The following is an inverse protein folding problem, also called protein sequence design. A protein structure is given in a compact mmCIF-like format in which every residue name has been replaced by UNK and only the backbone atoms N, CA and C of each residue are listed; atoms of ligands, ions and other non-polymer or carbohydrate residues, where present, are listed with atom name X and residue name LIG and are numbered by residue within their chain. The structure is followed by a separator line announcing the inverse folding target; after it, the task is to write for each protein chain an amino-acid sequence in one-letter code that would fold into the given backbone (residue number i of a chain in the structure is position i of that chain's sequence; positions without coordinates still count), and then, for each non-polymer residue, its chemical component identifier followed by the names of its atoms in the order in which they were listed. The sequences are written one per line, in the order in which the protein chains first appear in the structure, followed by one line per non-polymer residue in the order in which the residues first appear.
data_IF_437202759576
#
_entry.id   IF_437202759576
#
_cell.length_a   1.000
_cell.length_b   1.000
_cell.length_c   1.000
_cell.angle_alpha   90.00
_cell.angle_beta   90.00
_cell.angle_gamma   90.00
#
_symmetry.space_group_name_H-M   'P 1'
#
loop_
_entity.id
_entity.type
_entity.pdbx_description
1 polymer ?
#
# COMPACT_ATOMS: atom_id res chain seq x y z
N UNK A 1 5.13 -11.90 -14.54
CA UNK A 1 4.73 -12.44 -13.31
C UNK A 1 5.86 -10.69 -12.50
N UNK A 2 4.91 -9.81 -12.14
CA UNK A 2 5.16 -8.66 -11.74
C UNK A 2 5.92 -8.48 -10.01
N UNK A 3 6.63 -7.89 -9.44
CA UNK A 3 7.41 -7.89 -7.95
C UNK A 3 5.89 -8.00 -7.36
N UNK A 4 6.07 -8.62 -6.24
CA UNK A 4 4.84 -9.40 -5.27
C UNK A 4 5.34 -8.97 -3.97
N UNK A 5 4.62 -8.16 -3.29
CA UNK A 5 5.00 -7.77 -1.87
C UNK A 5 3.41 -8.43 -1.12
N UNK A 6 3.65 -9.43 -0.15
CA UNK A 6 2.41 -9.64 0.85
C UNK A 6 2.14 -8.56 2.10
N UNK A 7 0.72 -8.29 1.25
CA UNK A 7 0.25 -7.78 3.23
C UNK A 7 -0.77 -8.28 3.88
N UNK A 8 -1.09 -7.96 4.75
CA UNK A 8 -2.82 -8.17 5.11
C UNK A 8 -3.22 -6.85 5.86
N UNK A 9 -4.47 -6.81 5.32
CA UNK A 9 -5.21 -5.87 5.77
C UNK A 9 -5.85 -5.55 7.72
N UNK A 10 -5.69 -4.95 7.87
CA UNK A 10 -6.08 -4.93 9.30
C UNK A 10 -7.34 -3.61 9.55
N UNK A 11 -8.05 -3.88 10.15
CA UNK A 11 -9.54 -2.72 11.27
C UNK A 11 -8.49 -1.96 12.18
N UNK A 12 -8.96 -1.29 12.21
CA UNK A 12 -7.89 0.03 13.40
C UNK A 12 -9.11 0.48 14.02
N UNK A 13 -9.76 0.53 15.53
CA UNK A 13 -11.08 0.90 16.14
C UNK A 13 -10.26 1.63 16.94
N UNK A 14 -10.45 3.28 16.64
CA UNK A 14 -10.71 4.46 17.67
C UNK A 14 -11.34 3.73 19.30
N UNK A 15 -10.85 3.58 20.72
CA UNK A 15 -11.03 3.70 21.56
C UNK A 15 -11.48 4.62 22.40
N UNK A 16 -12.68 5.47 22.64
CA UNK A 16 -13.15 6.02 23.28
C UNK A 16 -12.97 5.70 25.41
N UNK A 17 -11.96 6.16 25.85
CA UNK A 17 -11.88 5.80 27.34
C UNK A 17 -12.77 6.84 28.44
N UNK A 18 -13.96 6.92 28.98
CA UNK A 18 -14.31 7.09 29.84
C UNK A 18 -13.82 6.77 31.06
N UNK A 19 -12.98 7.20 32.20
CA UNK A 19 -12.94 6.73 33.19
C UNK A 19 -13.70 7.01 34.14
N UNK A 20 -14.05 5.54 35.31
CA UNK A 20 -14.53 5.50 36.14
C UNK A 20 -13.87 4.16 36.66
N UNK A 21 -13.25 4.55 38.11
CA UNK A 21 -12.22 4.04 38.76
C UNK A 21 -13.33 2.78 39.35
N UNK A 22 -12.46 1.74 39.52
CA UNK A 22 -12.37 0.39 40.41
C UNK A 22 -13.94 -0.27 41.64
N UNK A 23 -13.29 -1.49 41.77
CA UNK A 23 -12.32 -2.18 41.70
C UNK A 23 -12.23 -3.76 41.40
N UNK A 24 -11.11 -4.58 41.48
CA UNK A 24 -10.88 -5.95 40.84
C UNK A 24 -11.61 -7.05 40.92
N UNK A 25 -11.95 -7.63 39.94
CA UNK A 25 -12.38 -9.19 40.37
C UNK A 25 -11.25 -9.55 39.34
N UNK A 26 -10.35 -11.03 39.46
CA UNK A 26 -9.70 -11.63 38.60
C UNK A 26 -10.89 -12.37 37.57
N UNK A 27 -11.30 -12.60 36.32
CA UNK A 27 -11.57 -13.67 35.91
C UNK A 27 -11.06 -13.09 34.03
N UNK A 28 -10.39 -14.09 33.54
CA UNK A 28 -9.73 -14.00 32.25
C UNK A 28 -10.40 -13.23 31.22
N UNK A 29 -10.25 -12.24 30.49
CA UNK A 29 -11.21 -12.27 29.25
C UNK A 29 -11.08 -13.06 28.08
N UNK A 30 -12.44 -13.84 28.30
CA UNK A 30 -12.38 -14.39 26.70
C UNK A 30 -12.80 -12.94 25.74
N UNK A 31 -11.64 -13.17 24.46
CA UNK A 31 -11.36 -12.48 24.00
C UNK A 31 -13.24 -12.44 23.03
N UNK A 32 -14.10 -11.10 23.57
CA UNK A 32 -14.97 -10.93 22.77
C UNK A 32 -15.04 -10.76 21.31
N UNK A 33 -15.13 -12.12 20.59
CA UNK A 33 -15.70 -11.77 19.21
C UNK A 33 -17.23 -10.64 18.69
N UNK A 34 -16.80 -9.31 18.77
CA UNK A 34 -17.22 -8.29 18.37
C UNK A 34 -18.67 -9.03 17.40
N UNK A 35 -19.74 -8.83 17.87
CA UNK A 35 -20.77 -9.71 17.06
C UNK A 35 -21.47 -8.86 16.01
N UNK A 36 -21.48 -9.96 14.68
CA UNK A 36 -21.43 -9.42 13.21
C UNK A 36 -22.25 -8.06 13.08
N UNK A 37 -23.24 -8.18 14.15
CA UNK A 37 -24.41 -6.99 13.86
C UNK A 37 -23.80 -6.02 14.81
N UNK A 38 -23.11 -5.86 15.37
CA UNK A 38 -22.41 -4.58 15.91
C UNK A 38 -21.14 -3.70 14.77
N UNK A 39 -20.28 -5.02 14.25
CA UNK A 39 -19.04 -4.48 13.11
C UNK A 39 -20.33 -3.80 11.85
N UNK A 40 -21.44 -4.47 11.67
CA UNK A 40 -21.87 -3.85 10.51
C UNK A 40 -23.13 -2.48 10.93
N UNK A 41 -22.23 -1.50 12.08
CA UNK A 41 -23.35 -0.45 12.42
C UNK A 41 -22.04 0.55 12.39
N UNK A 42 -20.84 0.30 12.31
CA UNK A 42 -19.59 1.19 12.70
C UNK A 42 -19.54 1.69 10.87
N UNK A 43 -19.15 3.11 11.00
CA UNK A 43 -19.04 4.14 9.91
C UNK A 43 -17.09 3.57 9.97
N UNK A 44 -16.67 3.18 8.62
CA UNK A 44 -15.50 2.72 7.86
C UNK A 44 -14.61 3.87 6.80
N UNK A 45 -14.02 4.46 7.55
CA UNK A 45 -12.92 4.77 6.65
C UNK A 45 -12.04 4.19 5.71
N UNK A 46 -11.99 4.63 4.51
CA UNK A 46 -11.35 3.58 3.30
C UNK A 46 -11.04 4.31 2.19
N UNK A 47 -9.53 3.88 1.94
CA UNK A 47 -9.34 5.12 0.42
C UNK A 47 -10.02 4.16 -0.70
N UNK A 48 -10.67 5.34 -1.31
CA UNK A 48 -11.47 4.91 -2.76
C UNK A 48 -10.91 4.48 -3.83
N UNK A 49 -11.24 2.86 -4.44
CA UNK A 49 -10.87 2.14 -4.86
C UNK A 49 -10.19 1.05 -4.66
N UNK A 50 -9.81 1.27 -3.69
CA UNK A 50 -8.85 -0.03 -2.80
C UNK A 50 -9.56 -0.93 -2.53
N UNK A 51 -8.30 -2.39 -2.38
CA UNK A 51 -8.96 -3.34 -1.72
C UNK A 51 -10.24 -3.57 -0.16
N UNK A 52 -9.70 -2.47 0.23
CA UNK A 52 -10.07 -2.53 1.60
C UNK A 52 -11.67 -1.75 1.28
N UNK A 53 -11.85 -0.66 0.33
CA UNK A 53 -13.02 -0.33 -0.12
C UNK A 53 -14.03 -1.63 -0.41
N UNK A 54 -13.49 -2.36 -1.35
CA UNK A 54 -14.21 -3.30 -1.86
C UNK A 54 -14.87 -4.34 -1.12
N UNK A 55 -13.59 -4.99 0.13
CA UNK A 55 -14.62 -5.37 0.86
C UNK A 55 -15.31 -4.79 2.42
N UNK A 56 -14.95 -4.05 2.71
CA UNK A 56 -15.96 -2.98 3.23
C UNK A 56 -17.28 -3.11 2.79
N UNK A 57 -17.83 -2.81 1.51
CA UNK A 57 -18.69 -2.83 0.53
C UNK A 57 -19.10 -3.89 0.52
N UNK A 58 -18.63 -5.15 -0.36
CA UNK A 58 -19.04 -6.35 0.07
C UNK A 58 -19.47 -7.24 1.57
N UNK A 59 -19.25 -6.93 2.08
CA UNK A 59 -19.06 -6.84 3.71
C UNK A 59 -20.97 -5.88 3.78
N UNK A 60 -21.12 -5.23 3.31
CA UNK A 60 -22.23 -4.35 3.58
C UNK A 60 -21.90 -3.07 4.91
N UNK A 61 -20.62 -3.17 4.94
CA UNK A 61 -20.01 -2.04 6.15
C UNK A 61 -20.76 -0.78 5.83
N UNK A 62 -21.00 0.62 6.58
CA UNK A 62 -20.99 1.73 6.25
C UNK A 62 -19.85 2.72 6.14
N UNK A 63 -19.32 2.79 4.99
CA UNK A 63 -17.96 3.48 4.12
C UNK A 63 -18.12 5.01 4.37
N UNK A 64 -17.10 5.53 4.44
CA UNK A 64 -16.49 6.93 4.36
C UNK A 64 -15.57 6.54 2.96
N UNK A 65 -15.74 6.91 2.08
CA UNK A 65 -14.71 6.58 1.26
C UNK A 65 -13.66 8.08 0.89
N UNK A 66 -12.39 8.23 0.63
CA UNK A 66 -11.67 9.39 0.67
C UNK A 66 -10.45 8.88 0.10
N UNK A 67 -9.39 9.71 -0.42
CA UNK A 67 -8.81 9.85 -1.27
C UNK A 67 -7.18 9.24 -1.14
N UNK A 68 -6.89 8.73 0.56
CA UNK A 68 -5.76 7.65 0.78
C UNK A 68 -6.11 7.01 1.99
N UNK A 69 -5.44 6.41 2.17
CA UNK A 69 -5.51 5.31 3.27
C UNK A 69 -5.11 6.37 4.73
N UNK A 70 -3.81 7.09 4.68
CA UNK A 70 -3.75 8.05 5.61
C UNK A 70 -4.78 8.96 5.82
N UNK A 71 -5.38 9.25 5.20
CA UNK A 71 -6.79 10.28 5.66
C UNK A 71 -7.81 9.26 6.43
N UNK A 72 -7.87 8.14 5.73
CA UNK A 72 -8.92 7.32 6.65
C UNK A 72 -8.36 7.19 7.70
N UNK A 73 -6.90 7.23 8.14
CA UNK A 73 -6.41 7.14 9.63
C UNK A 73 -6.91 8.70 10.46
N UNK A 74 -7.02 9.75 9.53
CA UNK A 74 -7.06 11.00 10.18
C UNK A 74 -8.50 11.15 10.15
N UNK A 75 -9.69 10.23 9.55
CA UNK A 75 -11.28 10.28 9.78
C UNK A 75 -11.35 9.88 10.90
N UNK A 76 -10.74 8.54 11.33
CA UNK A 76 -11.01 8.06 12.33
C UNK A 76 -10.49 8.77 14.07
N UNK A 77 -9.03 9.10 13.80
CA UNK A 77 -8.76 10.26 14.77
C UNK A 77 -9.50 11.36 15.28
N UNK A 78 -10.15 12.17 14.00
CA UNK A 78 -10.83 13.12 14.15
C UNK A 78 -12.48 12.91 14.79
N UNK A 79 -12.48 11.19 14.39
CA UNK A 79 -14.09 11.03 15.27
C UNK A 79 -15.02 10.57 14.32
N UNK A 80 -14.59 11.06 13.19
CA UNK A 80 -15.48 11.33 11.81
C UNK A 80 -15.84 10.07 11.35
N UNK A 81 -14.92 9.30 11.79
CA UNK A 81 -15.20 7.55 11.59
C UNK A 81 -14.87 6.86 12.62
N UNK A 82 -15.81 5.16 12.59
CA UNK A 82 -15.43 4.49 13.95
C UNK A 82 -14.04 3.74 13.69
N UNK A 83 -13.56 3.29 12.99
CA UNK A 83 -12.64 2.83 12.45
C UNK A 83 -12.21 2.78 10.93
N UNK A 84 -11.14 2.36 10.90
CA UNK A 84 -10.77 2.17 9.05
C UNK A 84 -10.31 1.17 8.96
N UNK A 85 -10.55 0.70 7.40
CA UNK A 85 -9.74 -0.29 7.00
C UNK A 85 -8.43 0.11 5.98
N UNK A 86 -7.72 -0.49 6.21
CA UNK A 86 -6.32 0.46 5.94
C UNK A 86 -5.56 -0.62 5.59
N UNK A 87 -4.39 -1.29 4.62
CA UNK A 87 -2.97 -2.03 4.90
C UNK A 87 -2.52 -2.19 6.31
N UNK A 88 -2.27 -3.46 6.43
CA UNK A 88 -1.66 -3.97 7.60
C UNK A 88 0.04 -3.41 7.82
N UNK A 89 0.84 -3.16 6.22
CA UNK A 89 1.98 -2.36 6.66
C UNK A 89 2.09 -0.66 6.86
N UNK A 90 0.99 -0.10 6.35
CA UNK A 90 0.42 1.03 6.57
C UNK A 90 0.34 1.64 8.21
N UNK A 91 -0.97 0.62 8.94
CA UNK A 91 -1.18 0.65 10.00
C UNK A 91 0.25 -0.32 10.74
N UNK A 92 0.90 -0.57 11.06
CA UNK A 92 1.92 -1.28 11.38
C UNK A 92 2.99 0.15 11.29
N UNK A 93 3.25 0.98 10.30
CA UNK A 93 4.41 1.63 10.57
C UNK A 93 3.41 3.36 11.10
N UNK A 94 2.20 3.62 11.14
CA UNK A 94 1.13 4.74 11.82
C UNK A 94 1.00 4.43 12.67
N UNK A 95 0.08 3.31 13.21
CA UNK A 95 -0.51 2.92 14.79
C UNK A 95 -0.43 2.43 15.40
N UNK A 96 -0.18 3.05 17.16
CA UNK A 96 0.17 2.83 17.98
C UNK A 96 0.96 3.10 18.66
N UNK A 97 1.73 3.57 19.75
CA UNK A 97 2.94 4.14 20.88
C UNK A 97 4.05 4.54 20.25
N UNK A 98 4.39 5.86 19.66
CA UNK A 98 5.82 6.01 19.36
C UNK A 98 5.81 6.27 17.94
N UNK A 99 4.35 6.13 17.22
CA UNK A 99 3.92 6.62 16.15
C UNK A 99 2.98 7.88 15.22
N UNK A 100 2.87 8.00 14.37
CA UNK A 100 2.23 9.41 14.12
C UNK A 100 0.34 9.20 14.71
N UNK A 101 -0.21 8.09 15.01
CA UNK A 101 -1.75 7.82 15.46
C UNK A 101 -1.24 7.37 17.14
N UNK A 102 -0.43 7.05 17.49
CA UNK A 102 -0.53 7.11 19.20
C UNK A 102 -2.08 6.52 19.81
N UNK A 103 -2.63 6.91 19.63
CA UNK A 103 -3.86 6.96 20.29
C UNK A 103 -5.31 5.90 19.64
N UNK A 104 -4.82 5.77 18.15
CA UNK A 104 -5.53 4.21 17.81
C UNK A 104 -5.08 2.93 18.11
N UNK A 105 -5.63 1.78 17.42
CA UNK A 105 -5.05 0.39 18.05
C UNK A 105 -5.34 -0.41 16.89
N UNK A 106 -4.58 -0.91 16.41
CA UNK A 106 -4.89 -2.45 15.40
C UNK A 106 -5.92 -3.60 15.69
N UNK A 107 -6.81 -4.10 15.39
CA UNK A 107 -7.67 -5.00 15.48
C UNK A 107 -6.69 -6.52 15.44
N UNK A 108 -6.89 -7.76 15.73
CA UNK A 108 -7.26 -8.88 15.08
C UNK A 108 -7.50 -9.03 14.21
N UNK A 109 -8.35 -8.50 13.62
CA UNK A 109 -9.31 -8.40 12.37
C UNK A 109 -8.80 -8.63 11.52
N UNK A 110 -8.27 -9.76 10.79
CA UNK A 110 -7.96 -9.31 9.26
C UNK A 110 -9.27 -10.07 7.82
N UNK A 111 -9.26 -9.01 6.82
CA UNK A 111 -10.04 -9.20 6.27
C UNK A 111 -9.95 -10.17 4.66
N UNK A 112 -8.58 -9.47 4.33
CA UNK A 112 -7.89 -9.97 3.09
C UNK A 112 -6.42 -10.34 3.29
N UNK A 113 -5.82 -11.04 2.61
CA UNK A 113 -4.00 -11.37 2.33
C UNK A 113 -4.06 -11.55 0.79
N UNK A 114 -3.36 -10.21 0.98
CA UNK A 114 -3.20 -9.66 -0.71
C UNK A 114 -1.48 -9.49 -1.27
N UNK A 115 -1.38 -10.02 -2.37
CA UNK A 115 0.07 -9.92 -3.05
C UNK A 115 0.14 -8.85 -3.71
N UNK A 116 1.18 -7.99 -3.54
CA UNK A 116 1.57 -6.31 -4.55
C UNK A 116 1.90 -6.58 -5.15
N UNK A 117 1.56 -5.65 -6.95
CA UNK A 117 2.75 -5.49 -8.15
C UNK A 117 2.57 -4.56 -8.52
N UNK A 118 3.41 -4.01 -9.32
CA UNK A 118 3.44 -2.61 -10.13
C UNK A 118 2.59 -3.31 -11.18
N UNK A 119 1.58 -2.38 -11.32
CA UNK A 119 0.50 -1.75 -12.04
C UNK A 119 1.50 -1.36 -13.68
N UNK A 120 1.00 -1.98 -15.04
CA UNK A 120 1.33 -1.67 -15.63
C UNK A 120 1.00 -1.37 -17.12
N UNK A 121 0.83 -1.08 -18.51
CA UNK A 121 -0.23 -0.58 -19.69
C UNK A 121 -0.31 -1.94 -20.26
N UNK A 122 -1.38 -2.21 -20.56
CA UNK A 122 -1.97 -3.70 -21.44
C UNK A 122 -0.65 -4.17 -22.62
N UNK A 123 -0.30 -5.47 -22.25
CA UNK A 123 1.27 -5.61 -23.70
C UNK A 123 2.38 -4.58 -22.88
N UNK A 124 2.64 -3.80 -22.31
CA UNK A 124 3.61 -3.31 -21.74
C UNK A 124 5.35 -4.24 -22.20
N UNK A 125 5.96 -3.98 -22.55
CA UNK A 125 7.48 -4.74 -21.95
C UNK A 125 8.02 -3.85 -20.48
N UNK A 126 7.60 -2.91 -20.48
CA UNK A 126 8.37 -2.65 -19.02
C UNK A 126 7.83 -3.40 -18.28
N UNK A 127 6.32 -4.33 -17.89
CA UNK A 127 6.72 -5.49 -16.84
C UNK A 127 7.72 -6.44 -16.63
N UNK A 128 7.95 -7.16 -18.11
CA UNK A 128 9.17 -7.75 -17.97
C UNK A 128 10.68 -7.29 -17.76
N UNK A 129 10.59 -6.16 -17.97
CA UNK A 129 11.44 -5.08 -17.66
C UNK A 129 11.92 -5.21 -16.31
N UNK A 130 10.86 -4.53 -15.29
CA UNK A 130 10.85 -4.36 -14.14
C UNK A 130 10.89 -5.52 -13.25
N UNK A 131 10.17 -6.91 -14.13
CA UNK A 131 10.63 -8.43 -13.36
C UNK A 131 12.00 -8.36 -13.67
N UNK A 132 12.90 -7.88 -14.47
CA UNK A 132 14.58 -8.55 -14.31
C UNK A 132 15.09 -7.58 -13.48
N UNK A 133 15.07 -6.49 -13.18
CA UNK A 133 15.50 -5.83 -12.73
C UNK A 133 15.03 -6.06 -10.86
N UNK A 134 13.78 -6.22 -10.76
CA UNK A 134 13.50 -6.93 -9.36
C UNK A 134 14.09 -8.37 -9.03
N UNK A 135 14.13 -9.04 -10.16
CA UNK A 135 15.14 -10.43 -9.98
C UNK A 135 16.35 -10.04 -9.57
N UNK A 136 16.94 -9.67 -10.61
CA UNK A 136 18.26 -9.07 -9.93
C UNK A 136 18.88 -8.64 -8.67
N UNK A 137 17.87 -7.65 -8.22
CA UNK A 137 17.71 -6.73 -6.99
C UNK A 137 17.83 -8.01 -5.53
N UNK A 138 17.00 -8.98 -5.94
CA UNK A 138 16.76 -10.33 -4.98
C UNK A 138 17.78 -11.18 -4.72
N UNK A 139 18.20 -11.34 -6.11
CA UNK A 139 19.31 -12.34 -5.99
C UNK A 139 20.51 -11.37 -5.54
N UNK A 140 20.90 -10.17 -5.28
CA UNK A 140 22.27 -9.31 -4.96
C UNK A 140 22.04 -9.34 -3.51
N UNK A 141 20.66 -9.75 -2.97
CA UNK A 141 20.16 -9.06 -1.54
C UNK A 141 20.08 -7.51 -1.76
N UNK A 142 19.89 -6.71 -2.72
CA UNK A 142 19.37 -5.07 -2.43
C UNK A 142 17.87 -4.89 -2.07
N UNK A 143 17.23 -5.74 -2.64
CA UNK A 143 15.88 -6.15 -2.30
C UNK A 143 15.86 -5.65 -0.79
N UNK A 144 16.40 -7.54 -0.23
CA UNK A 144 16.18 -7.47 1.40
C UNK A 144 16.49 -6.85 1.76
N UNK A 145 17.97 -6.05 1.57
CA UNK A 145 18.58 -5.05 2.53
C UNK A 145 17.87 -3.34 2.52
N UNK A 146 16.80 -3.36 1.53
CA UNK A 146 16.38 -2.67 1.49
C UNK A 146 14.80 -2.77 1.99
N UNK A 147 13.83 -3.52 2.16
CA UNK A 147 13.26 -4.15 3.16
C UNK A 147 13.10 -3.91 4.34
N UNK A 148 14.37 -4.69 4.77
CA UNK A 148 14.92 -4.04 6.37
C UNK A 148 15.22 -2.68 6.53
N UNK A 149 15.65 -2.06 5.15
CA UNK A 149 15.58 -0.36 5.97
C UNK A 149 14.14 0.37 6.01
N UNK A 150 13.43 -0.24 5.76
CA UNK A 150 11.69 0.13 6.10
C UNK A 150 10.81 -0.98 6.93
N UNK A 151 11.54 -2.21 7.18
CA UNK A 151 10.19 -2.77 7.95
C UNK A 151 9.78 -4.05 7.83
N UNK A 152 10.05 -3.95 6.26
CA UNK A 152 8.95 -4.66 5.15
C UNK A 152 9.46 -6.04 5.01
N UNK A 153 10.44 -6.13 6.13
CA UNK A 153 11.21 -8.08 5.15
C UNK A 153 10.35 -9.17 4.99
N UNK A 154 9.66 -9.04 6.13
CA UNK A 154 8.54 -10.24 6.68
C UNK A 154 7.53 -10.51 5.82
N UNK A 155 7.66 -9.00 5.08
CA UNK A 155 6.39 -9.18 3.64
C UNK A 155 6.93 -9.54 2.32
N UNK A 156 8.34 -9.83 1.98
CA UNK A 156 8.90 -9.98 0.99
C UNK A 156 8.51 -11.34 0.39
N UNK A 157 8.53 -11.37 -0.91
CA UNK A 157 8.01 -12.44 -1.60
C UNK A 157 9.60 -13.03 -2.32
N UNK A 158 9.26 -14.29 -2.50
CA UNK A 158 11.16 -14.83 -3.47
C UNK A 158 10.58 -13.97 -4.88
N UNK A 159 11.53 -13.67 -5.61
CA UNK A 159 11.35 -13.35 -6.96
C UNK A 159 12.39 -14.14 -8.03
N UNK A 160 11.13 -15.12 -8.50
CA UNK A 160 11.52 -15.59 -9.68
C UNK A 160 12.96 -14.86 -10.72
N UNK A 161 14.10 -15.41 -11.07
CA UNK A 161 14.55 -15.42 -12.53
C UNK A 161 14.03 -15.18 -13.09
N UNK A 162 14.05 -13.89 -14.07
CA UNK A 162 13.84 -12.67 -15.15
C UNK A 162 13.78 -12.54 -15.85
N UNK A 163 13.75 -12.38 -17.00
CA UNK A 163 14.58 -11.64 -18.08
C UNK A 163 13.53 -10.95 -19.05
N UNK A 164 14.43 -9.63 -19.25
CA UNK A 164 13.90 -8.72 -20.07
C UNK A 164 13.42 -9.11 -21.36
N UNK A 165 12.15 -8.63 -22.39
CA UNK A 165 11.76 -9.55 -23.58
C UNK A 165 11.35 -7.67 -24.07
N UNK A 166 12.25 -7.55 -24.55
CA UNK A 166 11.78 -5.96 -25.35
C UNK A 166 10.45 -6.24 -26.74
N UNK A 167 8.96 -5.76 -26.57
CA UNK A 167 8.06 -5.93 -27.30
C UNK A 167 8.97 -5.21 -28.91
N UNK A 168 8.70 -6.15 -30.20
CA UNK A 168 9.08 -5.90 -31.48
C UNK A 168 8.61 -4.40 -31.73
N UNK A 169 7.33 -3.66 -31.64
CA UNK A 169 6.64 -2.85 -31.52
C UNK A 169 6.17 -2.03 -30.18
N UNK A 170 5.74 -0.64 -30.69
CA UNK A 170 5.27 -0.09 -29.25
C UNK A 170 5.70 -0.58 -27.78
N UNK A 171 7.58 -0.10 -28.06
CA UNK A 171 7.91 -0.65 -26.38
C UNK A 171 7.50 0.65 -25.50
N UNK A 172 7.15 0.28 -24.33
CA UNK A 172 6.65 1.35 -23.38
C UNK A 172 8.75 1.80 -22.96
N UNK A 173 9.16 0.34 -22.64
CA UNK A 173 10.44 0.67 -22.39
C UNK A 173 10.75 2.13 -23.26
N UNK A 174 11.25 1.57 -24.58
CA UNK A 174 11.67 2.53 -25.62
C UNK A 174 11.22 4.19 -25.17
N UNK A 175 9.91 4.09 -25.17
CA UNK A 175 9.17 5.40 -24.98
C UNK A 175 9.21 6.54 -23.71
N UNK A 176 9.43 5.53 -22.73
CA UNK A 176 10.28 6.13 -21.69
C UNK A 176 11.65 6.48 -21.38
N UNK A 177 12.66 5.80 -22.26
CA UNK A 177 13.90 6.07 -22.75
C UNK A 177 13.77 7.56 -23.18
N UNK A 178 13.40 7.67 -24.73
CA UNK A 178 13.36 8.66 -25.39
C UNK A 178 12.56 9.99 -24.47
N UNK A 179 11.51 9.41 -23.78
CA UNK A 179 10.83 10.64 -22.49
C UNK A 179 12.24 11.48 -21.87
N UNK A 180 12.76 10.37 -21.20
CA UNK A 180 14.04 10.48 -20.21
C UNK A 180 13.54 10.20 -18.72
N UNK A 181 11.96 10.63 -18.78
CA UNK A 181 11.15 9.93 -17.08
C UNK A 181 10.89 8.96 -17.39
N UNK A 182 10.64 7.86 -15.83
CA UNK A 182 9.42 7.36 -15.64
C UNK A 182 8.65 7.61 -14.48
N UNK A 183 7.07 8.48 -15.06
CA UNK A 183 6.48 8.66 -14.21
C UNK A 183 5.61 7.77 -13.22
N UNK A 184 5.47 7.35 -12.05
CA UNK A 184 5.06 6.91 -10.97
C UNK A 184 3.78 7.21 -10.51
N UNK A 185 3.32 6.95 -10.39
CA UNK A 185 1.68 7.03 -10.13
C UNK A 185 1.58 6.46 -8.44
N UNK A 186 1.31 7.15 -7.62
CA UNK A 186 1.26 6.90 -5.79
C UNK A 186 0.43 7.31 -5.26
N UNK A 187 -0.30 7.13 -4.00
CA UNK A 187 -0.43 7.89 -3.41
C UNK A 187 0.45 7.89 -1.53
N UNK A 188 0.09 8.72 -0.83
CA UNK A 188 0.89 8.44 0.59
C UNK A 188 0.61 6.85 1.43
N UNK A 189 1.79 6.62 1.45
CA UNK A 189 1.68 5.00 1.56
C UNK A 189 2.77 4.71 2.61
N UNK A 190 2.90 5.27 3.86
CA UNK A 190 4.29 4.74 4.80
C UNK A 190 3.68 3.35 4.76
N UNK A 191 4.80 2.40 5.01
CA UNK A 191 6.59 3.09 4.72
C UNK A 191 7.06 2.61 3.37
N UNK A 192 6.39 2.53 2.22
CA UNK A 192 6.43 2.12 0.82
C UNK A 192 6.04 3.47 -0.21
N UNK A 193 5.68 4.51 0.49
CA UNK A 193 5.61 5.78 -0.42
C UNK A 193 5.80 7.23 0.48
N UNK A 194 6.76 7.16 0.98
CA UNK A 194 5.96 8.78 2.31
C UNK A 194 7.07 9.80 1.52
N UNK A 195 7.03 11.04 2.10
CA UNK A 195 8.04 12.19 1.98
C UNK A 195 8.75 11.78 3.09
N UNK A 196 10.02 12.31 3.06
CA UNK A 196 10.97 12.70 4.30
C UNK A 196 10.42 14.26 4.79
N UNK A 197 10.99 14.97 5.53
CA UNK A 197 11.32 16.18 6.51
C UNK A 197 11.56 17.05 4.98
N UNK A 198 12.90 16.82 3.95
CA UNK A 198 13.20 17.80 2.97
C UNK A 198 12.03 17.58 1.77
N UNK A 199 10.96 16.54 1.56
CA UNK A 199 9.93 16.40 0.37
C UNK A 199 10.45 15.89 -0.26
N UNK A 200 11.50 14.67 0.20
CA UNK A 200 11.80 13.64 -1.35
C UNK A 200 11.15 12.02 -0.69
N UNK A 201 10.39 12.44 -1.89
CA UNK A 201 9.99 10.33 -1.80
C UNK A 201 10.63 9.74 -1.59
N UNK A 202 10.49 8.97 -0.46
CA UNK A 202 11.17 8.15 0.18
C UNK A 202 10.43 6.48 0.33
N UNK A 203 10.84 5.20 0.99
CA UNK A 203 9.86 3.77 0.87
C UNK A 203 10.65 2.90 0.48
N UNK A 204 9.71 1.32 0.05
CA UNK A 204 10.42 0.43 -0.05
C UNK A 204 9.68 0.34 -1.54
N UNK A 205 8.73 0.93 -2.22
CA UNK A 205 8.47 0.87 -3.36
C UNK A 205 8.97 2.38 -3.86
N UNK A 206 9.36 3.60 -3.04
CA UNK A 206 9.79 4.65 -4.02
C UNK A 206 11.33 4.34 -4.45
N UNK A 207 12.43 3.62 -3.64
CA UNK A 207 13.18 3.33 -3.53
C UNK A 207 13.63 2.35 -5.04
N UNK A 208 12.47 1.23 -4.92
CA UNK A 208 12.42 0.27 -5.75
C UNK A 208 12.08 0.62 -7.29
N UNK A 209 11.27 2.15 -7.56
CA UNK A 209 10.99 2.45 -8.37
C UNK A 209 12.30 3.62 -9.06
N UNK A 210 12.88 4.30 -7.74
CA UNK A 210 14.34 4.69 -8.24
C UNK A 210 15.31 3.74 -8.98
N UNK A 211 15.51 2.59 -8.27
CA UNK A 211 16.51 1.64 -9.10
C UNK A 211 16.19 0.85 -10.47
N UNK A 212 15.14 1.07 -10.09
CA UNK A 212 14.50 0.75 -11.95
C UNK A 212 14.29 2.04 -13.12
N UNK A 213 14.24 3.14 -12.66
CA UNK A 213 14.72 4.32 -13.14
C UNK A 213 16.28 4.56 -13.72
N UNK A 214 16.75 4.27 -12.50
CA UNK A 214 18.74 4.13 -12.67
C UNK A 214 18.82 3.15 -14.06
N UNK A 215 18.17 2.17 -13.85
CA UNK A 215 18.58 0.79 -15.04
C UNK A 215 17.90 1.17 -16.06
N UNK A 216 17.03 1.97 -16.06
CA UNK A 216 16.84 2.73 -17.53
C UNK A 216 17.15 3.79 -18.14
N UNK A 217 17.98 4.43 -17.66
CA UNK A 217 18.61 5.71 -17.63
C UNK A 217 17.95 6.95 -17.78
N UNK A 218 16.74 6.87 -16.95
CA UNK A 218 15.76 8.09 -16.90
C UNK A 218 15.28 8.56 -15.17
N UNK A 219 15.19 9.91 -15.40
CA UNK A 219 14.64 10.57 -14.13
C UNK A 219 13.35 9.84 -13.60
N UNK A 220 13.53 9.50 -12.51
CA UNK A 220 11.63 8.95 -11.46
C UNK A 220 11.23 10.29 -11.17
N UNK A 221 9.96 9.91 -11.43
CA UNK A 221 9.20 11.52 -11.14
C UNK A 221 8.07 10.53 -10.63
N UNK A 222 7.63 11.18 -9.03
CA UNK A 222 6.43 10.83 -8.45
C UNK A 222 5.33 11.10 -8.47
N UNK A 223 4.12 10.74 -8.92
CA UNK A 223 3.13 11.84 -9.19
C UNK A 223 1.84 10.74 -7.90
N UNK A 224 1.79 12.01 -7.15
CA UNK A 224 0.31 11.42 -6.51
C UNK A 224 -0.72 11.57 -7.59
N UNK A 225 -1.66 10.74 -7.48
CA UNK A 225 -2.73 10.10 -8.22
C UNK A 225 -4.14 10.19 -7.36
N UNK A 226 -4.97 10.41 -7.69
CA UNK A 226 -6.73 9.62 -7.25
C UNK A 226 -6.35 7.95 -7.43
N UNK A 227 -6.44 7.37 -6.29
CA UNK A 227 -6.22 5.92 -6.41
C UNK A 227 -7.35 5.13 -6.93
N UNK A 228 -8.68 5.58 -7.08
CA UNK A 228 -9.64 5.30 -7.85
C UNK A 228 -9.17 5.25 -9.41
N UNK A 229 -8.81 6.42 -9.99
CA UNK A 229 -7.97 7.06 -11.21
C UNK A 229 -7.12 6.30 -11.70
N UNK A 230 -6.37 4.97 -11.20
CA UNK A 230 -5.30 4.65 -11.24
C UNK A 230 -4.69 3.89 -12.96
N UNK A 231 -6.20 3.48 -12.93
CA UNK A 231 -6.02 2.51 -15.09
C UNK A 231 -6.41 3.66 -15.48
N UNK A 232 -7.21 4.82 -15.49
CA UNK A 232 -7.50 5.85 -16.49
C UNK A 232 -6.18 6.47 -16.62
N UNK A 233 -5.42 6.88 -15.38
CA UNK A 233 -3.91 7.49 -15.56
C UNK A 233 -3.06 6.63 -16.16
N UNK A 234 -2.95 5.59 -15.88
CA UNK A 234 -2.01 4.24 -16.92
C UNK A 234 -2.32 4.21 -18.41
N UNK A 235 -3.60 4.46 -18.37
CA UNK A 235 -3.60 3.82 -19.85
C UNK A 235 -3.89 5.65 -20.92
N UNK A 236 -4.29 6.73 -20.07
CA UNK A 236 -3.95 8.18 -21.06
C UNK A 236 -2.31 8.19 -20.83
N UNK A 237 -1.41 7.61 -20.26
CA UNK A 237 0.00 8.09 -20.23
C UNK A 237 0.40 9.45 -19.19
N UNK A 238 -0.24 9.32 -18.35
CA UNK A 238 -0.33 10.44 -17.55
C UNK A 238 1.00 9.84 -16.71
N UNK A 239 0.78 8.67 -16.17
CA UNK A 239 1.47 7.76 -15.96
C UNK A 239 2.26 6.20 -16.47
N UNK A 240 3.54 5.73 -16.62
CA UNK A 240 4.38 5.08 -16.71
C UNK A 240 3.75 3.67 -15.47
N UNK A 241 3.73 4.12 -14.83
CA UNK A 241 3.51 2.40 -13.93
C UNK A 241 2.24 3.32 -12.71
N UNK A 242 1.91 2.73 -12.22
CA UNK A 242 1.58 2.50 -11.08
C UNK A 242 1.98 1.34 -9.68
N UNK A 243 2.82 2.26 -8.93
CA UNK A 243 3.70 1.80 -7.93
C UNK A 243 3.24 2.17 -6.49
N UNK A 244 2.64 1.25 -5.59
CA UNK A 244 2.06 1.94 -4.33
C UNK A 244 0.80 0.68 -3.60
N UNK A 245 1.21 -0.53 -3.59
CA UNK A 245 0.58 -1.22 -3.01
C UNK A 245 -0.47 -1.48 -3.58
N UNK A 246 -0.14 -2.19 -4.82
CA UNK A 246 -1.56 -1.93 -5.98
C UNK A 246 -1.74 -3.79 -5.54
N UNK A 247 -3.19 -4.12 -5.55
CA UNK A 247 -3.37 -5.47 -4.99
C UNK A 247 -3.45 -6.42 -6.46
N UNK A 248 -2.56 -7.68 -6.79
CA UNK A 248 -2.78 -8.38 -7.41
C UNK A 248 -3.99 -8.99 -8.01
N UNK A 249 -5.10 -9.43 -8.51
CA UNK A 249 -6.33 -10.11 -8.97
C UNK A 249 -5.69 -10.92 -10.17
N UNK A 250 -6.43 -12.38 -10.18
CA UNK A 250 -6.42 -13.01 -11.01
C UNK A 250 -7.14 -12.57 -12.30
#
# INVERSE_FOLDING_TARGET
TAFVLSAMMVLSLAACGAKTETPADTSTPAADATKPAEVAKLTYAVEAGSAGEEVALANGYNVVSVDSQAKALMEVQAGTADAAIIDSLMAGAMVGEGTSYPDLTITDQKLTEELYGVGCRKGSDLASFINSVMADAYADGVLEATAETYGVQAALVEQPASEFTASESDSDVQYIKDKGTLVIGITEFEPMDYQDADGNWIGFDADMAKLVAEKLGVEPVFTVINWDNKVFELNSKNIDVVWNGMTLTD
#
